data_IF_664043205274
#
_entry.id   IF_664043205274
#
_cell.length_a   1.000
_cell.length_b   1.000
_cell.length_c   1.000
_cell.angle_alpha   90.00
_cell.angle_beta   90.00
_cell.angle_gamma   90.00
#
_symmetry.space_group_name_H-M   'P 1'
#
loop_
_entity.id
_entity.type
_entity.pdbx_description
1 polymer ?
#
# COMPACT_ATOMS: atom_id res chain seq x y z
N UNK A 1 10.97 13.76 3.72
CA UNK A 1 9.73 12.84 3.82
C UNK A 1 8.57 13.73 3.94
N UNK A 2 7.81 13.90 2.68
CA UNK A 2 6.34 14.48 2.56
C UNK A 2 5.15 14.01 4.27
N UNK A 3 4.77 14.73 4.94
CA UNK A 3 3.43 14.39 5.73
C UNK A 3 2.52 13.47 5.16
N UNK A 4 1.87 13.13 4.23
CA UNK A 4 1.09 11.81 3.35
C UNK A 4 1.20 10.78 3.86
N UNK A 5 2.35 10.20 4.12
CA UNK A 5 2.43 8.51 4.13
C UNK A 5 2.41 8.71 5.65
N UNK A 6 2.43 9.52 6.81
CA UNK A 6 1.95 9.66 8.10
C UNK A 6 0.11 9.06 8.36
N UNK A 7 -0.52 9.77 7.69
CA UNK A 7 -1.73 9.64 7.83
C UNK A 7 -2.30 7.97 7.57
N UNK A 8 -1.45 7.55 6.19
CA UNK A 8 -1.97 6.27 5.33
C UNK A 8 -1.10 4.71 6.31
N UNK A 9 0.09 5.60 7.04
CA UNK A 9 0.61 4.42 8.17
C UNK A 9 -0.49 4.13 9.30
N UNK A 10 -0.80 5.64 9.56
CA UNK A 10 -1.51 5.32 11.09
C UNK A 10 -2.86 4.76 10.87
N UNK A 11 -3.73 5.36 9.51
CA UNK A 11 -5.09 4.14 9.13
C UNK A 11 -4.11 2.97 9.17
N UNK A 12 -3.65 2.22 8.53
CA UNK A 12 -3.12 0.74 8.20
C UNK A 12 -2.73 0.38 9.64
N UNK A 13 -1.88 0.96 9.88
CA UNK A 13 -2.10 0.21 11.67
C UNK A 13 -3.41 0.17 12.55
N UNK A 14 -4.67 1.41 12.70
CA UNK A 14 -5.45 0.71 12.73
C UNK A 14 -6.36 -0.01 12.48
N UNK A 15 -6.26 -0.18 11.09
CA UNK A 15 -7.06 -1.61 10.06
C UNK A 15 -6.27 -2.87 11.11
N UNK A 16 -5.06 -2.92 10.80
CA UNK A 16 -4.86 -4.40 11.12
C UNK A 16 -5.01 -4.33 12.98
N UNK A 17 -4.94 -3.69 13.47
CA UNK A 17 -5.71 -3.86 14.77
C UNK A 17 -6.93 -3.98 15.12
N UNK A 18 -8.15 -3.36 14.39
CA UNK A 18 -9.37 -3.55 14.70
C UNK A 18 -9.54 -5.14 13.60
N UNK A 19 -8.78 -5.42 12.75
CA UNK A 19 -9.00 -6.84 12.16
C UNK A 19 -8.30 -7.90 13.49
N UNK A 20 -7.35 -7.86 14.13
CA UNK A 20 -6.90 -8.30 14.97
C UNK A 20 -8.04 -8.65 16.22
N UNK A 21 -8.76 -7.38 16.09
CA UNK A 21 -9.80 -7.96 17.50
C UNK A 21 -10.97 -8.49 17.06
N UNK A 22 -11.30 -8.47 16.04
CA UNK A 22 -12.66 -9.19 15.61
C UNK A 22 -12.01 -10.44 15.32
N UNK A 23 -11.46 -11.10 14.33
CA UNK A 23 -10.63 -12.22 14.17
C UNK A 23 -9.67 -12.98 14.88
N UNK A 24 -9.52 -12.70 15.30
CA UNK A 24 -8.16 -13.20 16.59
C UNK A 24 -6.81 -13.46 15.87
N UNK A 25 -6.65 -12.92 14.42
CA UNK A 25 -5.29 -13.17 13.76
C UNK A 25 -4.57 -11.92 12.93
N UNK A 26 -3.51 -11.85 12.82
CA UNK A 26 -3.10 -10.96 11.82
C UNK A 26 -3.76 -10.87 10.60
N UNK A 27 -4.03 -9.43 9.66
CA UNK A 27 -4.73 -9.27 8.94
C UNK A 27 -3.76 -9.72 7.84
N UNK A 28 -4.33 -10.29 6.38
CA UNK A 28 -4.16 -10.90 5.41
C UNK A 28 -3.52 -10.18 4.47
N UNK A 29 -1.99 -9.69 4.21
CA UNK A 29 -1.88 -8.62 2.98
C UNK A 29 -2.17 -7.83 2.26
N UNK A 30 -2.53 -8.90 1.63
CA UNK A 30 -3.95 -8.37 0.51
C UNK A 30 -4.79 -7.88 0.77
N UNK A 31 -5.53 -8.38 1.80
CA UNK A 31 -6.88 -7.22 2.66
C UNK A 31 -6.36 -6.35 2.95
N UNK A 32 -5.38 -5.71 3.75
CA UNK A 32 -4.45 -4.85 4.38
C UNK A 32 -4.08 -3.55 2.97
N UNK A 33 -4.04 -4.47 2.10
CA UNK A 33 -3.59 -3.28 1.19
C UNK A 33 -4.72 -2.63 0.14
N UNK A 34 -5.71 -3.52 -0.06
CA UNK A 34 -7.01 -3.21 -0.87
C UNK A 34 -7.55 -2.52 0.45
N UNK A 35 -7.64 -2.15 1.88
CA UNK A 35 -8.34 -1.34 2.51
C UNK A 35 -7.46 0.08 3.00
N UNK A 36 -6.20 -0.18 2.81
CA UNK A 36 -5.57 0.87 2.53
C UNK A 36 -5.86 1.76 0.94
N UNK A 37 -5.96 1.26 0.04
CA UNK A 37 -6.23 2.14 -1.36
C UNK A 37 -7.57 2.55 -1.44
N UNK A 38 -8.65 1.44 -0.76
CA UNK A 38 -10.19 2.04 -1.00
C UNK A 38 -9.88 3.54 0.34
N UNK A 39 -9.21 3.51 1.25
CA UNK A 39 -8.38 5.40 1.68
C UNK A 39 -8.21 6.11 0.99
N UNK A 40 -7.38 5.72 0.15
CA UNK A 40 -6.91 6.42 -1.11
C UNK A 40 -7.48 7.18 -2.59
N UNK A 41 -8.29 5.92 -2.20
CA UNK A 41 -9.93 6.29 -3.45
C UNK A 41 -10.51 6.78 -3.00
N UNK A 42 -11.24 6.72 -2.03
CA UNK A 42 -12.03 7.63 -1.03
C UNK A 42 -11.65 9.38 -1.35
N UNK A 43 -10.36 9.98 -1.08
CA UNK A 43 -9.58 10.64 -1.28
C UNK A 43 -9.55 11.29 -2.06
N UNK A 44 -9.81 10.64 -3.59
CA UNK A 44 -10.06 11.03 -4.65
C UNK A 44 -11.77 11.85 -5.55
N UNK A 45 -12.57 11.07 -4.67
CA UNK A 45 -14.17 11.16 -4.75
C UNK A 45 -14.75 11.87 -3.75
N UNK A 46 -14.22 12.54 -2.69
CA UNK A 46 -14.72 13.24 -1.94
C UNK A 46 -14.79 15.17 -2.03
N UNK A 47 -15.42 15.35 -1.68
CA UNK A 47 -14.79 16.97 -1.93
C UNK A 47 -14.88 17.47 -0.66
N UNK A 48 -13.44 18.94 -0.35
CA UNK A 48 -13.61 18.94 0.43
C UNK A 48 -12.05 18.36 0.79
N UNK A 49 -11.48 17.51 0.05
CA UNK A 49 -10.32 16.74 0.56
C UNK A 49 -9.38 16.73 -0.85
N UNK A 50 -8.02 16.55 -0.68
CA UNK A 50 -7.02 16.32 -1.41
C UNK A 50 -6.37 14.77 -1.40
N UNK A 51 -6.43 14.65 -2.80
CA UNK A 51 -5.70 13.04 -2.99
C UNK A 51 -3.95 12.82 -2.45
N UNK A 52 -4.00 11.92 -1.95
CA UNK A 52 -2.08 11.88 -1.30
C UNK A 52 -1.54 12.11 -2.29
N UNK A 53 -0.40 13.14 -2.07
CA UNK A 53 0.76 12.94 -3.10
C UNK A 53 1.94 11.96 -2.79
N UNK A 54 1.51 10.47 -2.24
CA UNK A 54 2.84 9.02 -2.35
C UNK A 54 2.17 8.26 -2.89
N UNK A 55 2.86 7.13 -3.56
CA UNK A 55 2.36 5.57 -3.52
C UNK A 55 3.14 5.06 -2.41
N UNK A 56 2.63 3.77 -2.33
CA UNK A 56 3.25 2.89 -1.01
C UNK A 56 3.85 1.99 -1.46
N UNK A 57 4.75 0.97 -1.55
CA UNK A 57 5.12 -0.23 -1.42
C UNK A 57 4.56 -0.92 -0.28
N UNK A 58 4.09 -1.98 -0.15
CA UNK A 58 3.45 -2.81 1.21
C UNK A 58 4.14 -4.16 1.11
N UNK A 59 4.64 -4.68 1.87
CA UNK A 59 5.49 -5.68 1.87
C UNK A 59 4.45 -6.48 2.88
N UNK A 60 4.41 -7.80 3.14
CA UNK A 60 4.02 -8.87 4.39
C UNK A 60 4.59 -9.84 4.03
N UNK A 61 4.06 -10.65 5.17
CA UNK A 61 4.45 -12.42 4.82
C UNK A 61 3.02 -12.88 5.65
N UNK A 62 2.75 -13.81 4.34
CA UNK A 62 1.34 -14.75 5.07
C UNK A 62 1.38 -16.04 5.06
N UNK A 63 0.94 -16.78 5.44
CA UNK A 63 0.87 -18.42 5.31
C UNK A 63 2.47 -18.92 4.60
N UNK A 64 3.24 -18.25 4.84
CA UNK A 64 5.12 -18.46 4.61
C UNK A 64 5.35 -18.39 3.23
N UNK A 65 4.47 -17.33 2.76
CA UNK A 65 5.04 -16.97 1.24
C UNK A 65 4.70 -15.05 1.46
N UNK A 66 6.21 -14.23 0.73
CA UNK A 66 5.90 -13.19 0.84
C UNK A 66 5.11 -12.97 0.08
N UNK A 67 4.35 -11.15 0.27
CA UNK A 67 3.87 -10.60 -0.73
C UNK A 67 4.24 -9.07 -1.10
N UNK A 68 4.53 -8.59 -2.29
CA UNK A 68 4.81 -7.18 -2.38
C UNK A 68 3.84 -6.88 -3.40
N UNK A 69 3.19 -5.38 -3.10
CA UNK A 69 2.13 -4.44 -3.12
C UNK A 69 2.76 -3.21 -3.67
N UNK A 70 2.19 -2.67 -5.02
CA UNK A 70 2.75 -1.35 -5.18
C UNK A 70 0.93 -0.66 -4.85
N UNK A 71 1.13 0.40 -4.50
CA UNK A 71 -0.36 1.41 -4.50
C UNK A 71 0.20 2.80 -4.75
N UNK A 72 -0.91 3.44 -5.67
CA UNK A 72 -0.48 4.76 -6.61
C UNK A 72 -1.40 5.91 -5.44
N UNK A 73 -1.52 6.98 -5.67
CA UNK A 73 -2.73 7.98 -5.28
C UNK A 73 -4.18 7.83 -5.90
N UNK A 74 -4.19 7.62 -6.74
CA UNK A 74 -5.65 6.97 -7.44
C UNK A 74 -6.23 5.63 -6.31
N UNK A 75 -5.68 5.12 -5.90
CA UNK A 75 -6.23 3.86 -5.21
C UNK A 75 -6.34 2.57 -5.96
N UNK A 76 -5.56 2.67 -7.14
CA UNK A 76 -4.95 1.03 -7.15
C UNK A 76 -4.18 0.86 -7.04
N UNK A 77 -4.31 -0.50 -6.80
CA UNK A 77 -2.75 -1.36 -6.35
C UNK A 77 -2.73 -2.46 -7.25
N UNK A 78 -1.31 -3.15 -7.14
CA UNK A 78 -0.83 -4.30 -8.46
C UNK A 78 0.30 -5.19 -7.10
N UNK A 79 -0.08 -6.71 -7.44
CA UNK A 79 0.66 -7.27 -6.94
C UNK A 79 2.07 -7.13 -7.87
N UNK A 80 3.68 -7.62 -6.97
CA UNK A 80 4.53 -6.93 -8.25
C UNK A 80 5.61 -8.36 -7.04
N UNK A 81 6.66 -9.34 -8.15
CA UNK A 81 7.50 -10.08 -7.86
C UNK A 81 8.95 -9.12 -7.48
N UNK A 82 8.86 -8.46 -7.72
CA UNK A 82 10.12 -7.02 -7.76
C UNK A 82 9.15 -5.90 -8.35
N UNK A 83 9.49 -4.60 -8.00
CA UNK A 83 9.32 -3.23 -8.44
C UNK A 83 10.09 -2.16 -7.98
N UNK A 84 10.59 -0.95 -8.16
CA UNK A 84 11.45 0.33 -7.66
C UNK A 84 9.95 1.45 -7.87
N UNK A 85 10.24 2.19 -6.66
CA UNK A 85 9.70 3.63 -7.79
C UNK A 85 10.34 4.61 -6.95
N UNK A 86 9.83 5.81 -7.09
CA UNK A 86 10.94 7.01 -7.02
C UNK A 86 11.22 7.63 -7.99
N UNK A 87 12.51 8.53 -7.85
CA UNK A 87 13.02 9.05 -8.72
C UNK A 87 14.31 8.21 -9.60
N UNK A 88 14.14 8.07 -10.81
CA UNK A 88 14.47 7.25 -11.63
C UNK A 88 13.82 5.60 -11.44
N UNK A 89 13.02 5.36 -11.39
CA UNK A 89 12.59 4.64 -10.87
C UNK A 89 12.62 3.30 -12.55
N UNK A 90 13.05 4.04 -13.76
CA UNK A 90 12.93 2.83 -14.48
C UNK A 90 13.93 2.19 -15.24
N UNK A 91 15.09 3.03 -14.41
CA UNK A 91 16.55 1.80 -14.18
C UNK A 91 16.23 0.93 -13.30
N UNK A 92 15.68 1.37 -12.28
CA UNK A 92 15.54 0.26 -11.04
C UNK A 92 14.67 -0.82 -11.85
N UNK A 93 13.66 -0.84 -12.32
CA UNK A 93 12.42 -1.52 -13.13
C UNK A 93 13.25 -2.89 -14.14
N UNK A 94 14.24 -1.99 -14.79
CA UNK A 94 14.69 -2.38 -15.96
C UNK A 94 15.57 -3.70 -15.21
N UNK A 95 16.66 -3.13 -14.26
CA UNK A 95 17.35 -4.10 -13.75
C UNK A 95 16.49 -5.03 -12.72
N UNK A 96 15.34 -4.88 -12.21
CA UNK A 96 14.64 -6.11 -11.89
C UNK A 96 14.26 -7.16 -12.36
N UNK A 97 13.68 -6.37 -14.07
CA UNK A 97 13.54 -7.35 -14.67
C UNK A 97 14.52 -8.44 -15.77
N UNK A 98 15.06 -8.20 -15.40
CA UNK A 98 16.52 -8.92 -15.78
C UNK A 98 17.19 -10.27 -14.81
N UNK A 99 16.18 -10.51 -13.61
CA UNK A 99 16.49 -11.14 -12.57
C UNK A 99 15.33 -12.05 -12.36
#
# INVERSE_FOLDING_TARGET
MGPDYRVLVHRARKLAQQYYLVYQEPIPTAQLVQRVASVMQEYTQSGGVRPFGVSLLICGWNEGRPYLFQSDPSGAYFAWKATAMGKNYVNGKTFLEKR
#
